data_IF_204749660916
#
_entry.id   IF_204749660916
#
_cell.length_a   1.000
_cell.length_b   1.000
_cell.length_c   1.000
_cell.angle_alpha   90.00
_cell.angle_beta   90.00
_cell.angle_gamma   90.00
#
_symmetry.space_group_name_H-M   'P 1'
#
loop_
_entity.id
_entity.type
_entity.pdbx_description
1 polymer ?
#
# COMPACT_ATOMS: atom_id res chain seq x y z
N UNK A 1 -49.49 36.36 -5.43
CA UNK A 1 -49.47 34.65 -5.81
C UNK A 1 -48.04 34.11 -4.91
N UNK A 2 -48.85 33.99 -3.78
CA UNK A 2 -47.27 33.19 -2.96
C UNK A 2 -47.94 31.73 -2.40
N UNK A 3 -47.16 31.21 -1.68
CA UNK A 3 -46.99 29.64 -1.20
C UNK A 3 -48.14 28.87 -1.36
N UNK A 4 -47.50 27.54 -1.56
CA UNK A 4 -47.63 26.11 -1.86
C UNK A 4 -46.11 25.54 -2.13
N UNK A 5 -45.14 25.53 -1.25
CA UNK A 5 -43.62 24.01 -1.74
C UNK A 5 -43.74 23.68 0.02
N UNK A 6 -45.15 23.35 0.62
CA UNK A 6 -45.00 22.60 1.89
C UNK A 6 -46.01 21.30 1.98
N UNK A 7 -46.02 20.53 1.24
CA UNK A 7 -46.82 19.47 1.74
C UNK A 7 -46.68 17.96 0.80
N UNK A 8 -45.62 17.52 1.58
CA UNK A 8 -44.56 16.63 1.12
C UNK A 8 -44.18 15.19 2.67
N UNK A 9 -44.78 15.57 3.72
CA UNK A 9 -44.91 14.72 4.86
C UNK A 9 -46.57 14.84 5.28
N UNK A 10 -47.05 13.89 5.07
CA UNK A 10 -48.16 13.79 6.10
C UNK A 10 -49.62 12.93 5.32
N UNK A 11 -49.24 11.18 5.29
CA UNK A 11 -50.08 10.60 6.09
C UNK A 11 -51.38 10.31 5.95
N UNK A 12 -51.62 8.27 5.71
CA UNK A 12 -52.53 7.57 5.31
C UNK A 12 -51.90 6.43 5.44
N UNK A 13 -51.94 5.79 6.89
CA UNK A 13 -52.97 5.00 7.51
C UNK A 13 -53.86 3.95 6.51
N UNK A 14 -53.02 2.38 7.29
CA UNK A 14 -53.91 1.14 7.03
C UNK A 14 -53.74 0.22 7.89
N UNK A 15 -54.49 -0.18 9.13
CA UNK A 15 -54.69 -0.84 9.32
C UNK A 15 -53.59 -2.20 10.40
N UNK A 16 -53.75 -2.75 11.26
CA UNK A 16 -53.15 -3.83 12.02
C UNK A 16 -54.28 -5.29 11.80
N UNK A 17 -53.94 -6.32 12.07
CA UNK A 17 -54.53 -6.65 13.15
C UNK A 17 -53.67 -7.54 14.26
N UNK A 18 -54.00 -7.41 15.30
CA UNK A 18 -53.24 -8.06 16.18
C UNK A 18 -54.17 -10.01 15.96
N UNK A 19 -53.41 -11.25 16.41
CA UNK A 19 -52.83 -11.57 18.03
C UNK A 19 -52.12 -12.84 17.48
N UNK A 20 -51.07 -13.30 18.39
CA UNK A 20 -51.14 -14.73 18.87
C UNK A 20 -49.97 -15.03 19.91
N UNK A 21 -50.25 -14.93 21.11
CA UNK A 21 -49.39 -15.43 22.14
C UNK A 21 -49.01 -16.82 21.62
N UNK A 22 -47.88 -17.35 21.84
CA UNK A 22 -47.22 -18.87 22.37
C UNK A 22 -45.72 -18.52 23.02
N UNK A 23 -45.64 -18.67 24.57
CA UNK A 23 -44.68 -19.45 25.55
C UNK A 23 -44.06 -19.99 24.93
N UNK A 24 -42.72 -19.89 25.25
CA UNK A 24 -41.82 -21.21 25.37
C UNK A 24 -40.63 -21.45 25.04
N UNK A 25 -39.59 -21.35 25.73
CA UNK A 25 -38.03 -22.43 25.16
C UNK A 25 -37.21 -20.44 25.40
N UNK A 26 -36.28 -20.15 26.22
CA UNK A 26 -35.36 -21.12 27.22
C UNK A 26 -33.89 -21.14 26.94
N UNK A 27 -33.36 -20.19 27.74
CA UNK A 27 -31.97 -19.54 27.90
C UNK A 27 -30.91 -20.73 27.78
N UNK A 28 -29.86 -19.82 27.22
CA UNK A 28 -28.82 -21.40 27.15
C UNK A 28 -27.85 -20.83 28.54
N UNK A 29 -28.22 -21.98 29.11
CA UNK A 29 -26.61 -21.80 30.43
C UNK A 29 -25.74 -22.07 29.89
N UNK A 30 -24.67 -21.41 29.94
CA UNK A 30 -23.21 -21.85 30.04
C UNK A 30 -22.90 -22.72 30.75
N UNK A 31 -22.84 -23.83 30.73
CA UNK A 31 -22.15 -25.12 31.31
C UNK A 31 -20.56 -24.88 31.73
N UNK A 32 -20.29 -24.51 33.09
CA UNK A 32 -18.93 -24.81 33.79
C UNK A 32 -18.33 -25.97 33.18
N UNK A 33 -16.89 -25.60 32.81
CA UNK A 33 -15.57 -26.69 32.99
C UNK A 33 -14.97 -26.19 34.57
N UNK A 34 -15.15 -26.73 35.37
CA UNK A 34 -14.38 -26.69 36.65
C UNK A 34 -12.35 -27.15 36.14
N UNK A 35 -11.73 -26.08 36.68
CA UNK A 35 -10.46 -26.78 37.12
C UNK A 35 -9.98 -27.44 38.28
N UNK A 36 -9.09 -28.40 37.84
CA UNK A 36 -8.84 -29.33 39.52
C UNK A 36 -7.09 -29.46 38.52
N UNK A 37 -6.04 -28.97 39.26
CA UNK A 37 -5.48 -28.63 40.52
C UNK A 37 -5.07 -30.57 40.41
N UNK A 38 -3.38 -30.01 39.86
CA UNK A 38 -2.59 -29.92 41.23
C UNK A 38 -1.50 -31.48 41.07
N UNK A 39 -0.48 -31.76 40.55
CA UNK A 39 1.12 -32.26 41.16
C UNK A 39 2.10 -31.62 40.99
N UNK A 40 2.60 -30.53 41.94
CA UNK A 40 4.05 -30.58 41.85
C UNK A 40 5.07 -31.46 42.73
N UNK A 41 6.06 -31.55 42.06
CA UNK A 41 7.38 -32.45 42.92
C UNK A 41 8.35 -31.61 42.69
N UNK A 42 9.41 -31.44 43.47
CA UNK A 42 10.29 -30.77 43.97
C UNK A 42 11.43 -31.02 43.03
N UNK A 43 12.43 -30.27 42.78
CA UNK A 43 14.08 -29.84 41.96
C UNK A 43 14.93 -31.01 42.25
N UNK A 44 15.85 -30.41 41.59
CA UNK A 44 17.16 -31.56 41.88
C UNK A 44 18.04 -30.40 41.22
N UNK A 45 18.83 -29.92 42.32
CA UNK A 45 20.07 -29.06 41.73
C UNK A 45 20.80 -29.50 41.66
N UNK A 46 21.53 -29.65 40.88
CA UNK A 46 23.49 -30.30 40.60
C UNK A 46 23.77 -29.64 40.46
N UNK A 47 24.97 -28.64 41.22
CA UNK A 47 25.91 -27.54 40.74
C UNK A 47 26.98 -28.34 39.97
N UNK A 48 27.62 -27.41 39.39
CA UNK A 48 28.90 -27.39 38.55
C UNK A 48 29.28 -26.58 38.24
N UNK A 49 29.23 -25.00 38.51
CA UNK A 49 30.28 -24.31 37.61
C UNK A 49 31.60 -25.21 36.62
N UNK A 50 31.34 -24.69 35.51
CA UNK A 50 32.67 -24.27 34.69
C UNK A 50 32.40 -23.52 33.79
N UNK A 51 33.05 -22.11 34.57
CA UNK A 51 33.49 -21.29 33.82
C UNK A 51 34.24 -21.49 32.59
N UNK A 52 34.21 -21.86 31.57
CA UNK A 52 34.61 -21.63 30.51
C UNK A 52 34.05 -20.58 29.22
N UNK A 53 34.76 -19.91 29.09
CA UNK A 53 35.03 -18.59 28.07
C UNK A 53 33.58 -18.24 27.18
N UNK A 54 33.10 -17.34 27.07
CA UNK A 54 32.24 -17.49 25.83
C UNK A 54 32.57 -17.59 24.84
N UNK A 55 32.15 -18.90 23.71
CA UNK A 55 32.82 -19.64 22.97
C UNK A 55 33.13 -18.35 21.81
N UNK A 56 34.39 -18.24 21.34
CA UNK A 56 34.85 -16.85 20.46
C UNK A 56 33.65 -17.23 19.27
N UNK A 57 33.43 -15.70 18.94
CA UNK A 57 32.71 -15.63 17.79
C UNK A 57 33.22 -16.18 16.97
N UNK A 58 31.96 -17.32 16.22
CA UNK A 58 32.33 -18.12 14.85
C UNK A 58 31.94 -16.63 13.92
N UNK A 59 32.88 -16.60 13.41
CA UNK A 59 32.78 -14.96 12.24
C UNK A 59 31.32 -15.29 11.87
N UNK A 60 30.80 -13.92 12.06
CA UNK A 60 29.60 -13.90 11.16
C UNK A 60 30.02 -13.86 9.50
N UNK A 61 31.15 -14.50 8.91
CA UNK A 61 31.68 -14.27 7.83
C UNK A 61 31.63 -15.87 6.99
N UNK A 62 30.77 -16.87 7.61
CA UNK A 62 30.32 -17.41 6.56
C UNK A 62 29.12 -17.10 5.78
N UNK A 63 29.11 -15.89 5.26
CA UNK A 63 27.79 -15.69 4.25
C UNK A 63 27.20 -16.35 3.69
N UNK A 64 26.30 -17.09 4.30
CA UNK A 64 25.98 -18.84 3.34
C UNK A 64 25.37 -18.58 1.63
N UNK A 65 26.76 -18.62 1.17
CA UNK A 65 26.84 -18.36 -0.38
C UNK A 65 25.99 -19.35 -0.77
N UNK A 66 24.75 -19.19 -0.45
CA UNK A 66 23.65 -19.96 -2.26
C UNK A 66 24.23 -20.06 -3.52
N UNK A 67 24.52 -21.46 -3.76
CA UNK A 67 25.00 -21.20 -5.08
C UNK A 67 24.24 -20.86 -6.01
N UNK A 68 24.03 -20.14 -7.02
CA UNK A 68 22.82 -19.41 -7.85
C UNK A 68 22.36 -20.52 -8.72
N UNK A 69 22.78 -21.43 -8.85
CA UNK A 69 22.51 -22.44 -9.87
C UNK A 69 21.17 -23.31 -8.58
N UNK A 70 21.90 -23.56 -7.62
CA UNK A 70 20.42 -23.93 -6.35
C UNK A 70 19.46 -23.17 -6.29
N UNK A 71 19.83 -21.68 -6.26
CA UNK A 71 18.45 -20.64 -6.46
C UNK A 71 17.69 -20.78 -7.61
N UNK A 72 18.12 -21.64 -8.81
CA UNK A 72 17.82 -21.09 -9.88
C UNK A 72 16.38 -22.96 -9.89
N UNK A 73 17.52 -23.93 -9.35
CA UNK A 73 16.60 -25.17 -9.20
C UNK A 73 15.48 -24.88 -8.24
N UNK A 74 15.96 -24.24 -7.34
CA UNK A 74 14.86 -24.07 -6.53
C UNK A 74 13.64 -22.98 -7.43
N UNK A 75 13.20 -21.88 -7.75
CA UNK A 75 12.58 -21.33 -8.78
C UNK A 75 11.62 -22.14 -9.78
N UNK A 76 12.83 -23.21 -10.64
CA UNK A 76 11.48 -23.83 -11.30
C UNK A 76 11.00 -24.99 -10.87
N UNK A 77 11.83 -25.88 -9.21
CA UNK A 77 10.42 -26.62 -9.16
C UNK A 77 9.52 -26.00 -8.35
N UNK A 78 9.65 -24.81 -7.44
CA UNK A 78 8.87 -23.85 -7.74
C UNK A 78 7.44 -23.69 -8.27
N UNK A 79 8.16 -23.32 -9.32
CA UNK A 79 6.98 -22.75 -10.68
C UNK A 79 6.45 -23.77 -11.26
N UNK A 80 7.01 -25.26 -11.07
CA UNK A 80 6.06 -26.51 -11.40
C UNK A 80 5.72 -26.84 -10.58
N UNK A 81 5.76 -26.73 -9.23
CA UNK A 81 4.61 -26.96 -8.00
C UNK A 81 3.54 -25.90 -8.47
N UNK A 82 3.63 -24.64 -8.43
CA UNK A 82 2.53 -23.29 -8.29
C UNK A 82 1.76 -24.28 -9.75
N UNK A 83 2.09 -24.11 -11.24
CA UNK A 83 1.36 -25.03 -11.88
C UNK A 83 0.84 -25.89 -11.82
N UNK A 84 1.05 -27.22 -11.06
CA UNK A 84 0.33 -28.61 -11.16
C UNK A 84 -0.62 -28.10 -9.88
N UNK A 85 -0.22 -27.27 -9.08
CA UNK A 85 -1.55 -26.52 -8.00
C UNK A 85 -2.68 -26.28 -8.88
N UNK A 86 -2.08 -25.19 -9.59
CA UNK A 86 -3.29 -24.46 -10.13
C UNK A 86 -3.88 -24.88 -11.56
N UNK A 87 -3.46 -25.81 -11.85
CA UNK A 87 -3.73 -26.80 -13.18
C UNK A 87 -4.54 -27.97 -12.46
N UNK A 88 -4.85 -28.67 -10.73
CA UNK A 88 -5.75 -29.00 -10.05
C UNK A 88 -6.44 -28.84 -9.62
N UNK A 89 -6.47 -27.38 -9.73
CA UNK A 89 -7.41 -26.65 -8.72
C UNK A 89 -8.44 -26.22 -10.08
N UNK A 90 -7.55 -25.47 -11.07
CA UNK A 90 -8.62 -25.54 -12.01
C UNK A 90 -9.51 -26.77 -12.90
N UNK A 91 -8.67 -28.04 -12.62
CA UNK A 91 -9.48 -29.16 -12.56
C UNK A 91 -10.80 -29.79 -11.57
N UNK A 92 -10.70 -29.08 -10.69
CA UNK A 92 -11.30 -29.46 -9.69
C UNK A 92 -12.93 -28.33 -9.50
N UNK A 93 -12.13 -27.43 -10.28
CA UNK A 93 -13.32 -26.01 -10.26
C UNK A 93 -14.15 -26.04 -11.66
N UNK A 94 -13.77 -27.41 -12.50
CA UNK A 94 -14.17 -28.01 -13.71
C UNK A 94 -15.38 -28.83 -13.35
N UNK A 95 -14.40 -29.95 -12.79
CA UNK A 95 -15.42 -31.06 -12.16
C UNK A 95 -16.81 -30.41 -11.04
N UNK A 96 -16.42 -29.95 -10.11
CA UNK A 96 -17.18 -29.28 -9.36
C UNK A 96 -18.42 -28.84 -10.08
N UNK A 97 -18.39 -27.97 -11.38
CA UNK A 97 -19.68 -27.44 -12.25
C UNK A 97 -20.27 -28.54 -12.96
N UNK A 98 -19.32 -29.78 -13.26
CA UNK A 98 -19.73 -30.98 -14.40
C UNK A 98 -20.65 -31.54 -13.17
N UNK A 99 -20.31 -31.35 -12.50
CA UNK A 99 -21.20 -32.25 -11.19
C UNK A 99 -22.58 -31.95 -11.20
N UNK A 100 -22.70 -30.41 -10.95
CA UNK A 100 -23.55 -29.87 -10.69
C UNK A 100 -25.08 -30.66 -12.07
N UNK A 101 -26.25 -31.67 -11.55
CA UNK A 101 -27.28 -31.93 -12.04
C UNK A 101 -27.79 -31.24 -12.91
N UNK A 102 -28.40 -30.24 -11.94
CA UNK A 102 -29.46 -29.69 -12.56
C UNK A 102 -28.46 -28.28 -13.98
N UNK A 103 -29.08 -28.59 -15.08
CA UNK A 103 -28.99 -27.56 -16.49
C UNK A 103 -28.85 -25.79 -15.82
N UNK A 104 -30.30 -25.38 -15.11
CA UNK A 104 -29.93 -24.10 -14.81
C UNK A 104 -28.88 -23.44 -13.78
N UNK A 105 -28.74 -24.26 -12.63
CA UNK A 105 -27.29 -23.99 -11.56
C UNK A 105 -26.28 -24.32 -12.61
N UNK A 106 -25.86 -25.29 -13.37
CA UNK A 106 -24.83 -25.36 -14.03
C UNK A 106 -24.40 -23.96 -14.67
N UNK A 107 -25.54 -23.72 -15.45
CA UNK A 107 -24.86 -22.34 -16.54
C UNK A 107 -24.49 -21.19 -15.60
N UNK A 108 -25.61 -21.31 -13.99
CA UNK A 108 -25.06 -19.70 -13.40
C UNK A 108 -23.61 -19.90 -12.69
N UNK A 109 -23.31 -21.26 -12.60
CA UNK A 109 -21.60 -21.18 -12.16
C UNK A 109 -20.78 -20.93 -13.33
N UNK A 110 -21.23 -21.37 -14.13
CA UNK A 110 -20.61 -21.14 -15.56
C UNK A 110 -20.48 -19.53 -15.99
N UNK A 111 -21.63 -18.67 -15.74
CA UNK A 111 -21.38 -17.55 -15.64
C UNK A 111 -21.16 -16.72 -14.59
N UNK A 112 -20.91 -17.11 -13.49
CA UNK A 112 -20.40 -16.58 -12.34
C UNK A 112 -18.64 -16.94 -12.27
N UNK A 113 -18.11 -17.91 -12.91
CA UNK A 113 -16.74 -17.56 -13.41
C UNK A 113 -16.78 -16.66 -14.22
N UNK A 114 -17.02 -16.78 -15.78
CA UNK A 114 -16.69 -15.80 -16.82
C UNK A 114 -16.92 -13.79 -15.45
N UNK A 115 -17.70 -13.52 -15.15
CA UNK A 115 -18.24 -12.90 -14.34
C UNK A 115 -17.05 -12.33 -13.24
N UNK A 116 -16.34 -13.14 -12.64
CA UNK A 116 -15.49 -13.30 -11.65
C UNK A 116 -14.00 -12.88 -12.58
N UNK A 117 -13.75 -13.42 -13.97
CA UNK A 117 -12.75 -13.33 -14.32
C UNK A 117 -12.87 -12.02 -15.05
N UNK A 118 -13.96 -11.48 -15.57
CA UNK A 118 -14.18 -10.07 -16.09
C UNK A 118 -13.84 -8.89 -15.37
N UNK A 119 -14.28 -9.24 -13.88
CA UNK A 119 -13.96 -8.22 -12.46
C UNK A 119 -12.28 -8.53 -12.41
N UNK A 120 -11.45 -9.83 -12.30
CA UNK A 120 -10.30 -9.78 -12.20
C UNK A 120 -9.52 -8.93 -13.14
N UNK A 121 -9.90 -9.38 -14.20
CA UNK A 121 -9.20 -8.52 -15.53
C UNK A 121 -9.68 -7.05 -15.51
N UNK A 122 -11.08 -6.66 -15.43
CA UNK A 122 -11.16 -4.86 -14.71
C UNK A 122 -10.04 -4.59 -13.87
N UNK A 123 -9.99 -5.20 -13.06
CA UNK A 123 -8.77 -4.78 -11.81
C UNK A 123 -7.32 -4.75 -12.08
N UNK A 124 -6.90 -5.76 -13.39
CA UNK A 124 -5.80 -5.79 -13.38
C UNK A 124 -5.14 -4.25 -14.57
N UNK A 125 -6.54 -4.18 -15.37
CA UNK A 125 -5.99 -3.04 -16.02
C UNK A 125 -6.17 -1.68 -15.40
N UNK A 126 -7.11 -1.68 -14.51
CA UNK A 126 -7.36 -0.64 -13.60
C UNK A 126 -5.90 -0.31 -12.88
N UNK A 127 -5.73 -1.28 -11.96
CA UNK A 127 -4.36 -1.62 -11.76
C UNK A 127 -3.08 -0.90 -12.62
N UNK A 128 -3.12 -1.38 -13.98
CA UNK A 128 -1.86 -1.12 -14.46
C UNK A 128 -1.86 0.67 -15.18
N UNK A 129 -3.32 0.99 -15.05
CA UNK A 129 -3.84 2.37 -15.52
C UNK A 129 -2.80 3.23 -14.53
N UNK A 130 -3.55 3.09 -13.23
CA UNK A 130 -3.18 3.89 -12.12
C UNK A 130 -1.50 3.91 -12.07
N UNK A 131 -0.98 2.64 -11.86
CA UNK A 131 0.59 2.48 -12.05
C UNK A 131 1.55 3.85 -12.78
N UNK A 132 0.56 3.34 -14.16
CA UNK A 132 1.11 4.32 -15.00
C UNK A 132 0.84 5.98 -14.63
N UNK A 133 0.06 5.92 -14.14
CA UNK A 133 -0.72 7.95 -13.83
C UNK A 133 0.03 8.08 -12.80
N UNK A 134 0.37 7.82 -12.18
CA UNK A 134 0.94 7.94 -10.26
C UNK A 134 2.16 7.05 -9.82
N UNK A 135 2.33 5.97 -10.69
CA UNK A 135 3.73 5.39 -10.31
C UNK A 135 3.36 4.22 -9.35
N UNK A 136 4.05 2.88 -9.70
CA UNK A 136 3.97 1.69 -8.77
C UNK A 136 3.85 1.80 -7.65
N UNK A 137 4.81 2.53 -6.68
CA UNK A 137 5.30 2.88 -5.31
C UNK A 137 4.23 3.27 -4.53
N UNK A 138 3.62 4.56 -5.55
CA UNK A 138 1.92 5.09 -4.72
C UNK A 138 1.01 4.18 -4.80
N UNK A 139 0.62 3.27 -5.68
CA UNK A 139 -0.34 2.77 -6.46
C UNK A 139 -0.15 1.58 -5.29
N UNK A 140 1.00 0.75 -4.96
CA UNK A 140 1.04 0.04 -3.38
C UNK A 140 0.83 0.60 -2.20
N UNK A 141 1.40 1.99 -1.76
CA UNK A 141 1.12 2.81 -0.69
C UNK A 141 -0.73 2.69 -0.67
N UNK A 142 -1.53 2.80 -1.63
CA UNK A 142 -3.10 2.72 -1.79
C UNK A 142 -3.79 1.43 -1.25
N UNK A 143 -2.88 0.39 -1.98
CA UNK A 143 -2.97 -1.03 -1.70
C UNK A 143 -2.57 -1.36 -0.25
N UNK A 144 -1.49 -1.21 0.43
CA UNK A 144 -1.53 -1.39 1.98
C UNK A 144 -2.27 -0.66 2.57
N UNK A 145 -2.89 0.63 2.41
CA UNK A 145 -4.10 1.28 3.22
C UNK A 145 -5.52 0.39 2.96
N UNK A 146 -5.97 -0.09 1.31
CA UNK A 146 -7.03 -1.16 2.00
C UNK A 146 -6.76 -2.30 2.68
N UNK A 147 -5.29 -3.03 2.53
CA UNK A 147 -5.13 -4.15 3.24
C UNK A 147 -5.44 -4.08 4.54
N UNK A 148 -5.34 -2.84 5.33
CA UNK A 148 -6.15 -2.31 6.84
C UNK A 148 -7.27 -2.67 7.03
N UNK A 149 -7.50 -3.94 7.95
CA UNK A 149 -8.96 -4.30 8.51
C UNK A 149 -10.08 -2.87 8.89
N UNK A 150 -9.40 -1.75 8.87
CA UNK A 150 -10.34 -0.82 9.16
C UNK A 150 -11.20 0.34 7.55
N UNK A 151 -9.92 -0.46 6.34
CA UNK A 151 -10.22 0.39 5.28
C UNK A 151 -10.97 -1.15 4.27
N UNK A 152 -10.34 -2.04 4.64
CA UNK A 152 -10.68 -2.95 4.09
C UNK A 152 -12.57 -3.31 3.19
N UNK A 153 -13.11 -2.99 4.23
CA UNK A 153 -14.77 -2.82 3.65
C UNK A 153 -14.85 -1.81 2.82
N UNK A 154 -14.03 -1.15 2.78
CA UNK A 154 -14.92 0.30 1.59
C UNK A 154 -13.92 0.00 0.33
N UNK A 155 -12.85 -0.90 0.03
CA UNK A 155 -12.65 -1.56 -1.12
C UNK A 155 -13.82 -1.89 -2.28
N UNK A 156 -14.84 -2.95 -1.21
CA UNK A 156 -15.64 -3.16 -2.23
C UNK A 156 -16.89 -2.14 -3.19
N UNK A 157 -16.80 -1.26 -2.57
CA UNK A 157 -17.65 0.34 -3.04
C UNK A 157 -17.28 0.19 -4.71
N UNK A 158 -15.75 0.65 -4.54
CA UNK A 158 -15.00 0.82 -5.88
C UNK A 158 -15.05 -0.22 -6.82
N UNK A 159 -15.59 -1.34 -6.77
CA UNK A 159 -15.55 -2.50 -7.80
C UNK A 159 -16.72 -2.12 -8.87
N UNK A 160 -17.51 -1.38 -8.32
CA UNK A 160 -18.54 -0.88 -9.27
C UNK A 160 -18.39 0.50 -10.61
N UNK A 161 -17.14 1.04 -9.59
CA UNK A 161 -16.96 2.47 -10.42
C UNK A 161 -15.49 1.76 -11.77
N UNK A 162 -15.98 2.91 -12.49
CA UNK A 162 -15.60 2.01 -14.17
C UNK A 162 -14.02 1.83 -13.95
N UNK A 163 -13.01 2.93 -12.90
CA UNK A 163 -12.18 2.64 -12.69
C UNK A 163 -11.73 2.39 -11.21
N UNK A 164 -11.81 1.01 -10.87
CA UNK A 164 -11.64 0.53 -8.95
C UNK A 164 -10.52 1.47 -8.60
N UNK A 165 -9.26 1.19 -9.00
CA UNK A 165 -8.12 1.91 -8.76
C UNK A 165 -7.95 3.18 -8.76
N UNK A 166 -8.50 3.55 -9.72
CA UNK A 166 -8.52 5.05 -9.85
C UNK A 166 -9.61 5.93 -8.84
N UNK A 167 -10.39 5.22 -8.85
CA UNK A 167 -11.38 6.04 -7.20
C UNK A 167 -11.05 5.26 -5.47
N UNK A 168 -10.12 4.16 -5.79
CA UNK A 168 -9.41 4.12 -4.53
C UNK A 168 -8.39 4.99 -4.38
N UNK A 169 -7.41 5.25 -5.42
CA UNK A 169 -6.67 6.79 -5.05
C UNK A 169 -7.08 7.93 -4.96
N UNK A 170 -8.31 8.43 -5.71
CA UNK A 170 -8.99 9.56 -4.63
C UNK A 170 -9.36 9.88 -3.70
N UNK A 171 -9.89 7.81 -3.07
CA UNK A 171 -10.19 8.08 -1.95
C UNK A 171 -9.28 8.46 -1.00
N UNK A 172 -8.24 8.20 -1.62
CA UNK A 172 -6.84 7.61 -0.40
C UNK A 172 -6.39 9.22 -0.19
N UNK A 173 -6.15 9.81 -1.44
CA UNK A 173 -6.10 11.18 -1.42
C UNK A 173 -6.73 12.21 -0.61
N UNK A 174 -8.35 11.92 -0.58
CA UNK A 174 -9.25 12.50 -0.18
C UNK A 174 -8.82 12.37 1.69
N UNK A 175 -8.77 10.86 2.22
CA UNK A 175 -8.63 11.21 3.39
C UNK A 175 -7.36 10.80 4.15
N UNK A 176 -6.44 11.26 3.68
CA UNK A 176 -4.76 11.63 3.86
C UNK A 176 -4.96 13.26 3.97
N UNK A 177 -5.62 13.81 2.70
CA UNK A 177 -6.27 15.38 2.81
C UNK A 177 -6.57 15.72 4.34
N UNK A 178 -7.91 15.42 4.45
CA UNK A 178 -8.87 15.17 6.25
C UNK A 178 -7.50 14.55 7.11
N UNK A 179 -7.02 13.74 6.98
CA UNK A 179 -5.98 13.59 8.29
C UNK A 179 -4.86 14.44 8.09
N UNK A 180 -4.16 15.30 7.23
CA UNK A 180 -3.34 16.50 7.00
C UNK A 180 -3.95 17.91 7.68
N UNK A 181 -4.92 17.62 7.08
CA UNK A 181 -5.65 19.41 7.63
C UNK A 181 -6.23 19.39 8.78
N UNK A 182 -6.83 17.99 9.18
CA UNK A 182 -7.45 18.06 10.68
C UNK A 182 -8.72 18.43 10.78
N UNK A 183 -9.55 18.76 12.10
CA UNK A 183 -10.91 19.12 12.34
C UNK A 183 -10.60 20.69 11.95
N UNK A 184 -9.74 21.42 11.97
CA UNK A 184 -9.79 22.94 11.72
C UNK A 184 -8.76 23.42 10.55
N UNK A 185 -9.71 23.90 9.45
CA UNK A 185 -9.13 23.95 7.88
C UNK A 185 -8.37 25.94 8.07
N UNK A 186 -8.54 26.38 8.71
CA UNK A 186 -8.23 27.35 9.20
C UNK A 186 -7.07 27.60 9.97
N UNK A 187 -6.73 26.81 10.62
CA UNK A 187 -5.35 26.67 11.21
C UNK A 187 -4.17 25.97 10.62
N UNK A 188 -4.77 25.27 9.53
CA UNK A 188 -3.89 25.19 8.62
C UNK A 188 -3.31 25.43 7.49
N UNK A 189 -4.30 26.55 7.23
CA UNK A 189 -4.19 27.32 6.27
C UNK A 189 -3.05 28.56 6.86
N UNK A 190 -3.16 28.67 8.05
CA UNK A 190 -2.11 29.44 8.85
C UNK A 190 -0.88 29.16 9.25
N UNK A 191 -0.75 28.20 9.51
CA UNK A 191 0.55 27.31 9.16
C UNK A 191 1.47 27.38 7.86
N UNK A 192 0.42 26.87 6.92
CA UNK A 192 1.24 26.62 5.86
C UNK A 192 1.15 28.10 4.96
N UNK A 193 1.12 29.26 5.11
CA UNK A 193 1.49 31.00 5.05
C UNK A 193 2.33 31.16 6.03
N UNK A 194 2.95 30.65 7.36
CA UNK A 194 3.75 30.83 7.83
C UNK A 194 5.18 30.09 7.63
N UNK A 195 4.86 29.06 6.95
CA UNK A 195 5.87 28.05 6.36
C UNK A 195 6.35 28.63 5.01
N UNK A 196 5.34 29.32 4.02
CA UNK A 196 5.57 30.04 2.64
C UNK A 196 6.17 30.99 3.10
N UNK A 197 6.22 32.23 3.96
CA UNK A 197 7.07 33.79 4.70
C UNK A 197 8.38 33.11 4.88
N UNK A 198 8.24 31.54 5.77
CA UNK A 198 9.95 31.37 6.23
C UNK A 198 10.71 30.82 4.85
N UNK A 199 10.00 30.34 3.38
CA UNK A 199 10.57 29.78 2.58
C UNK A 199 10.86 30.86 1.83
N UNK A 200 10.06 31.99 1.70
CA UNK A 200 10.38 32.94 1.41
C UNK A 200 11.26 34.35 1.48
N UNK A 201 11.52 34.00 3.18
CA UNK A 201 12.95 35.03 3.67
C UNK A 201 13.97 34.12 3.76
N UNK A 202 14.05 32.87 3.51
CA UNK A 202 14.94 31.90 3.13
C UNK A 202 15.47 32.03 1.88
N UNK A 203 14.29 32.13 1.28
CA UNK A 203 14.89 32.44 -0.39
C UNK A 203 15.68 34.01 -0.78
N UNK A 204 14.74 34.96 0.15
CA UNK A 204 15.50 36.45 -0.11
C UNK A 204 16.59 36.53 0.64
N UNK A 205 17.25 35.83 2.07
CA UNK A 205 18.10 35.80 2.61
C UNK A 205 19.44 35.55 1.83
N UNK A 206 20.27 36.72 1.31
CA UNK A 206 21.54 36.26 0.21
C UNK A 206 22.48 35.61 1.37
N UNK A 207 22.15 34.19 0.49
CA UNK A 207 24.14 33.28 0.64
C UNK A 207 24.71 34.06 0.56
N UNK A 208 25.53 34.23 2.00
CA UNK A 208 26.79 35.07 1.73
C UNK A 208 27.40 35.13 0.69
N UNK A 209 27.87 36.19 0.54
CA UNK A 209 28.61 36.47 -1.03
C UNK A 209 29.57 35.39 -0.79
N UNK A 210 30.41 34.54 -1.54
CA UNK A 210 31.56 33.72 -1.58
C UNK A 210 32.68 34.79 -2.14
N UNK A 211 33.22 34.87 -1.03
CA UNK A 211 34.31 36.13 -0.84
C UNK A 211 34.72 36.59 -2.40
N UNK A 212 34.78 37.88 -3.00
CA UNK A 212 35.33 37.47 -4.48
C UNK A 212 36.53 37.28 -4.53
N UNK A 213 37.11 36.30 -5.84
CA UNK A 213 38.22 36.00 -6.18
C UNK A 213 39.34 36.74 -5.58
N UNK A 214 40.11 36.87 -4.91
CA UNK A 214 41.24 37.94 -4.96
C UNK A 214 41.56 38.19 -5.84
N UNK A 215 41.64 39.54 -6.21
CA UNK A 215 41.68 40.47 -7.38
C UNK A 215 43.37 40.77 -7.52
N UNK A 216 43.72 40.05 -9.11
CA UNK A 216 44.71 40.11 -9.30
C UNK A 216 45.46 41.53 -9.18
N UNK A 217 44.74 42.69 -9.50
CA UNK A 217 45.00 43.91 -9.51
C UNK A 217 46.01 44.19 -8.12
N UNK A 218 46.05 43.57 -7.43
CA UNK A 218 47.15 43.88 -6.14
C UNK A 218 48.57 43.16 -6.15
N UNK A 219 49.02 42.38 -7.37
CA UNK A 219 50.05 41.88 -7.58
C UNK A 219 51.17 43.28 -8.18
N UNK A 220 52.07 43.04 -7.78
CA UNK A 220 53.56 44.25 -8.29
C UNK A 220 53.32 43.77 -9.67
N UNK A 221 53.63 44.50 -10.95
CA UNK A 221 54.09 44.55 -12.06
C UNK A 221 54.91 43.69 -12.37
N UNK A 222 55.50 42.24 -12.52
CA UNK A 222 56.46 42.01 -12.70
C UNK A 222 56.05 41.46 -14.73
N UNK A 223 57.40 42.81 -14.84
CA UNK A 223 56.85 42.52 -16.32
C UNK A 223 57.13 40.70 -16.65
N UNK A 224 56.81 40.64 -18.43
CA UNK A 224 57.43 39.49 -18.95
C UNK A 224 56.16 39.23 -20.20
N UNK A 225 56.46 39.72 -21.11
CA UNK A 225 56.23 38.98 -22.51
C UNK A 225 54.98 38.65 -22.95
N UNK A 226 54.48 39.66 -23.92
CA UNK A 226 53.45 39.57 -24.73
C UNK A 226 53.11 38.74 -25.52
N UNK A 227 51.88 37.54 -25.60
CA UNK A 227 51.55 37.08 -26.54
C UNK A 227 50.42 36.89 -27.07
N UNK A 228 50.49 36.99 -28.70
CA UNK A 228 48.94 37.77 -29.20
C UNK A 228 47.53 37.15 -29.32
N UNK A 229 46.65 37.98 -29.84
CA UNK A 229 45.76 37.09 -29.23
C UNK A 229 45.39 36.37 -30.80
N UNK A 230 44.63 35.30 -30.74
CA UNK A 230 43.99 34.70 -31.71
C UNK A 230 44.56 33.34 -32.28
N UNK A 231 44.16 32.31 -31.58
CA UNK A 231 44.25 31.01 -31.97
C UNK A 231 43.38 29.80 -30.93
N UNK A 232 41.65 30.59 -30.97
CA UNK A 232 40.82 29.44 -30.70
C UNK A 232 40.14 29.40 -31.28
N UNK A 233 39.68 30.22 -32.82
CA UNK A 233 38.57 30.31 -33.63
C UNK A 233 38.44 29.40 -34.79
N UNK A 234 40.35 28.83 -35.45
CA UNK A 234 40.75 28.64 -36.59
C UNK A 234 41.00 27.51 -36.20
N UNK A 235 40.39 26.62 -35.20
CA UNK A 235 41.23 25.31 -34.82
C UNK A 235 40.02 24.17 -34.88
N UNK A 236 38.69 24.71 -35.29
CA UNK A 236 37.41 24.13 -35.21
C UNK A 236 37.09 24.02 -37.01
N UNK A 237 37.75 24.43 -37.52
CA UNK A 237 37.34 24.92 -39.41
C UNK A 237 38.13 24.76 -40.33
N UNK A 238 39.23 24.62 -40.15
CA UNK A 238 40.16 24.30 -41.12
C UNK A 238 41.32 23.70 -41.11
N UNK A 239 40.97 22.50 -41.74
CA UNK A 239 41.92 22.01 -43.03
C UNK A 239 41.21 20.69 -43.66
N UNK A 240 40.60 20.94 -44.80
CA UNK A 240 40.90 20.17 -46.24
C UNK A 240 42.27 19.59 -46.68
#
# INVERSE_FOLDING_TARGET
MSDDVLNIFGETDNEQPEVAETSGQEAPEPESAQPEGETAEKPVESTGENEAEPPAAKTEEEQRHVPYEALRDERTKRQAAERRIAEMEAAQRRAHIEAIEDPGERAQAEQQQIVAAAVAHKMHLSRQYAERQYGEAFVQEVVDFFEDPQHAPMSHQFMRAADPFGAAVEYYNAAKALREIGPDPNSYREKLREELKAELMAELSPTKPKAPPRSMASAPAAGGDSNPVGSGFDALFGES
#
